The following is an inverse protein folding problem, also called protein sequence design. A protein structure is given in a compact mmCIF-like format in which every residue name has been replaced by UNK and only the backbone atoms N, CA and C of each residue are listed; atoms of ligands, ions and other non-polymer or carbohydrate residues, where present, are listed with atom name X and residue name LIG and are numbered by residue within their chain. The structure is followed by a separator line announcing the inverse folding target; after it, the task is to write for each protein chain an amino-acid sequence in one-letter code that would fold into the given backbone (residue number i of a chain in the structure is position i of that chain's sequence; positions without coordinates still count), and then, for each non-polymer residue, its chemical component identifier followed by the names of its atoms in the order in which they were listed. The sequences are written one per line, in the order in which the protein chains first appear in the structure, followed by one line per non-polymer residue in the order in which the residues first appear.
data_IF_515896259358
#
_entry.id   IF_515896259358
#
_cell.length_a   1.000
_cell.length_b   1.000
_cell.length_c   1.000
_cell.angle_alpha   90.00
_cell.angle_beta   90.00
_cell.angle_gamma   90.00
#
_symmetry.space_group_name_H-M   'P 1'
#
loop_
_entity.id
_entity.type
_entity.pdbx_description
1 polymer ?
#
# COMPACT_ATOMS: atom_id res chain seq x y z
N UNK A 1 -14.07 10.30 6.60
CA UNK A 1 -13.55 8.90 5.84
C UNK A 1 -12.23 9.15 6.41
N UNK A 2 -11.36 9.99 6.30
CA UNK A 2 -9.73 9.95 6.79
C UNK A 2 -9.44 9.97 8.57
N UNK A 3 -10.55 10.74 8.77
CA UNK A 3 -10.49 10.31 10.92
C UNK A 3 -10.81 8.54 11.23
N UNK A 4 -11.25 7.85 10.29
CA UNK A 4 -11.57 6.75 9.70
C UNK A 4 -10.81 5.72 9.54
N UNK A 5 -10.30 6.08 8.66
CA UNK A 5 -8.74 5.82 8.23
C UNK A 5 -7.75 5.80 9.10
N UNK A 6 -7.07 6.32 10.20
CA UNK A 6 -6.41 6.84 10.77
C UNK A 6 -6.70 6.25 12.35
N UNK A 7 -7.86 6.16 12.60
CA UNK A 7 -8.64 5.08 13.98
C UNK A 7 -8.34 3.70 13.14
N UNK A 8 -8.72 2.95 12.24
CA UNK A 8 -8.40 1.62 11.74
C UNK A 8 -6.93 1.34 11.19
N UNK A 9 -6.29 2.33 10.99
CA UNK A 9 -4.42 1.96 11.17
C UNK A 9 -3.84 2.06 12.83
N UNK A 10 -4.60 2.46 13.52
CA UNK A 10 -4.21 2.14 14.97
C UNK A 10 -3.96 1.18 15.43
N UNK A 11 -4.94 0.26 15.20
CA UNK A 11 -5.38 -0.87 15.48
C UNK A 11 -5.05 -1.77 14.74
N UNK A 12 -4.78 -1.67 13.24
CA UNK A 12 -4.57 -2.72 12.37
C UNK A 12 -3.01 -3.14 12.74
N UNK A 13 -2.29 -4.15 12.49
CA UNK A 13 -0.88 -4.79 12.18
C UNK A 13 -0.18 -4.69 10.83
N UNK A 14 -0.65 -3.49 9.94
CA UNK A 14 0.09 -3.70 8.96
C UNK A 14 1.33 -2.72 9.14
N UNK A 15 2.25 -3.70 8.03
CA UNK A 15 3.75 -2.94 8.42
C UNK A 15 4.21 -1.57 7.79
N UNK A 16 3.54 -1.11 7.22
CA UNK A 16 3.34 0.37 6.98
C UNK A 16 2.79 1.50 7.90
N UNK A 17 1.69 0.98 8.41
CA UNK A 17 1.17 1.80 9.40
C UNK A 17 1.71 2.98 10.13
N UNK A 18 2.77 3.00 10.77
CA UNK A 18 3.23 3.64 11.67
C UNK A 18 3.65 4.97 10.43
N UNK A 19 4.71 4.86 9.67
CA UNK A 19 4.93 5.84 8.67
C UNK A 19 3.70 6.42 8.07
N UNK A 20 2.62 6.06 7.88
CA UNK A 20 1.35 6.04 6.99
C UNK A 20 1.01 7.24 8.46
N UNK A 21 0.58 7.07 9.45
CA UNK A 21 -0.16 7.41 10.62
C UNK A 21 0.94 8.84 10.78
N UNK A 22 2.40 8.56 10.84
CA UNK A 22 2.71 10.11 10.73
C UNK A 22 2.84 11.66 9.92
N UNK A 23 2.59 10.56 8.61
CA UNK A 23 2.37 11.50 7.70
C UNK A 23 0.84 12.19 7.77
N UNK A 24 -0.35 11.39 7.88
CA UNK A 24 -2.00 11.85 8.34
C UNK A 24 -2.07 12.53 9.72
N UNK A 25 -0.99 12.23 10.65
CA UNK A 25 -1.18 13.63 11.51
C UNK A 25 -0.68 14.76 11.52
N UNK A 26 0.68 14.92 10.38
CA UNK A 26 0.91 15.84 10.28
C UNK A 26 0.60 17.06 8.98
N UNK A 27 0.70 18.55 9.83
CA UNK A 27 -0.27 19.71 8.85
C UNK A 27 -0.05 19.61 7.71
N UNK A 28 1.01 19.03 7.17
CA UNK A 28 1.36 19.12 5.25
C UNK A 28 0.92 17.72 5.13
N UNK A 29 -0.12 17.17 5.49
CA UNK A 29 -0.60 15.72 4.80
C UNK A 29 -1.03 16.22 3.56
N UNK A 30 -0.68 15.13 2.13
CA UNK A 30 -0.73 15.22 1.08
C UNK A 30 -1.65 13.96 0.95
N UNK A 31 -2.83 13.81 0.66
CA UNK A 31 -3.76 12.38 0.30
C UNK A 31 -4.69 12.86 -0.30
N UNK A 32 -5.12 11.50 -1.21
CA UNK A 32 -6.04 11.81 -2.22
C UNK A 32 -7.41 10.39 -2.11
N UNK A 33 -8.45 10.56 -1.39
CA UNK A 33 -9.24 9.21 -1.76
C UNK A 33 -9.92 8.90 -3.07
N UNK A 34 -9.50 7.87 -3.47
CA UNK A 34 -10.59 7.49 -5.01
C UNK A 34 -11.73 7.47 -3.97
N UNK A 35 -12.50 8.21 -5.34
CA UNK A 35 -14.00 8.08 -4.98
C UNK A 35 -14.70 6.08 -5.62
N UNK A 36 -13.74 5.41 -6.64
CA UNK A 36 -14.18 4.32 -7.28
C UNK A 36 -13.74 3.10 -6.36
N UNK A 37 -14.86 2.16 -6.15
CA UNK A 37 -14.29 1.17 -5.44
C UNK A 37 -13.64 0.21 -6.77
N UNK A 38 -12.83 -1.04 -5.78
CA UNK A 38 -12.88 -2.40 -6.92
C UNK A 38 -13.14 -3.47 -6.07
N UNK A 39 -13.83 -4.43 -7.01
CA UNK A 39 -14.00 -5.66 -5.83
C UNK A 39 -12.62 -6.17 -5.69
N UNK A 40 -12.92 -6.79 -4.91
CA UNK A 40 -12.04 -7.60 -3.42
C UNK A 40 -11.53 -8.63 -4.17
N UNK A 41 -12.45 -9.28 -4.83
CA UNK A 41 -11.94 -10.84 -5.59
C UNK A 41 -11.03 -10.28 -6.97
N UNK A 42 -11.13 -9.41 -7.58
CA UNK A 42 -10.20 -8.40 -8.37
C UNK A 42 -8.89 -8.32 -8.11
N UNK A 43 -8.87 -7.06 -7.01
CA UNK A 43 -7.71 -7.17 -6.23
C UNK A 43 -6.88 -7.98 -5.88
N UNK A 44 -7.99 -9.43 -5.09
CA UNK A 44 -6.69 -10.71 -5.14
C UNK A 44 -6.05 -10.86 -6.00
N UNK A 45 -6.57 -10.99 -7.07
CA UNK A 45 -5.98 -11.61 -8.39
C UNK A 45 -4.34 -10.95 -8.44
N UNK A 46 -5.17 -9.63 -9.00
CA UNK A 46 -4.36 -8.78 -9.37
C UNK A 46 -2.90 -8.68 -8.45
N UNK A 47 -3.25 -9.20 -7.31
CA UNK A 47 -1.85 -8.50 -6.41
C UNK A 47 -1.20 -10.34 -5.81
N UNK A 48 -2.02 -11.00 -6.25
CA UNK A 48 -1.37 -12.20 -6.15
C UNK A 48 0.04 -12.81 -7.39
N UNK A 49 -0.56 -12.00 -8.74
CA UNK A 49 0.28 -12.11 -9.94
C UNK A 49 1.70 -10.68 -9.77
N UNK A 50 1.38 -9.66 -8.55
CA UNK A 50 2.60 -9.25 -8.56
C UNK A 50 3.22 -9.46 -7.51
N UNK A 51 2.94 -10.51 -6.77
CA UNK A 51 3.82 -11.16 -5.28
C UNK A 51 4.83 -11.76 -5.98
N UNK A 52 4.33 -12.90 -6.92
CA UNK A 52 4.48 -13.47 -7.78
C UNK A 52 5.52 -13.13 -8.66
N UNK A 53 5.88 -12.16 -9.26
CA UNK A 53 6.51 -10.89 -10.20
C UNK A 53 7.44 -10.63 -8.96
N UNK A 54 7.10 -10.29 -8.20
CA UNK A 54 8.06 -9.16 -7.01
C UNK A 54 9.26 -10.29 -6.40
N UNK A 55 8.46 -11.86 -6.64
CA UNK A 55 9.68 -13.00 -5.97
C UNK A 55 10.75 -13.43 -7.02
N UNK A 56 10.53 -12.47 -7.72
CA UNK A 56 12.04 -13.30 -8.81
C UNK A 56 13.02 -11.99 -8.96
N UNK A 57 12.69 -11.53 -7.78
CA UNK A 57 13.35 -9.89 -7.81
C UNK A 57 14.00 -9.44 -5.78
N UNK A 58 15.00 -9.73 -6.07
CA UNK A 58 16.36 -9.77 -4.86
C UNK A 58 16.65 -8.51 -4.43
N UNK A 59 16.25 -6.87 -4.76
CA UNK A 59 16.26 -5.92 -4.00
C UNK A 59 15.73 -5.81 -3.11
N UNK A 60 15.95 -4.93 -2.07
CA UNK A 60 15.65 -4.35 -0.40
C UNK A 60 13.91 -3.70 -0.63
N UNK A 61 14.10 -3.10 -1.71
CA UNK A 61 12.40 -2.53 -2.27
C UNK A 61 11.61 -3.45 -2.90
N UNK A 62 12.22 -4.78 -3.64
CA UNK A 62 11.20 -5.20 -4.09
C UNK A 62 11.06 -6.58 -2.89
N UNK A 63 11.76 -6.74 -1.76
CA UNK A 63 11.14 -7.53 -1.37
C UNK A 63 10.21 -6.68 -0.03
N UNK A 64 10.55 -5.71 0.23
CA UNK A 64 9.59 -4.68 1.54
C UNK A 64 8.14 -4.37 0.92
N UNK A 65 8.17 -4.18 -0.59
CA UNK A 65 7.32 -4.71 -1.51
C UNK A 65 6.24 -5.77 -1.06
N UNK A 66 7.10 -6.52 -1.39
CA UNK A 66 6.39 -8.45 -1.79
C UNK A 66 5.89 -8.32 -0.50
N UNK A 67 6.46 -8.35 0.53
CA UNK A 67 5.97 -8.65 1.91
C UNK A 67 4.99 -7.75 2.11
N UNK A 68 4.29 -6.63 1.27
CA UNK A 68 3.25 -5.65 1.97
C UNK A 68 2.28 -6.38 0.50
N UNK A 69 2.47 -6.60 -0.13
CA UNK A 69 1.63 -7.53 -1.12
C UNK A 69 1.21 -8.79 -0.97
N UNK A 70 2.07 -9.99 -0.05
CA UNK A 70 1.52 -10.74 0.26
C UNK A 70 0.77 -10.31 1.75
N UNK A 71 1.43 -9.35 2.75
CA UNK A 71 0.23 -9.40 3.60
C UNK A 71 -0.84 -8.63 3.22
N UNK A 72 -1.42 -7.74 2.07
CA UNK A 72 -2.47 -7.34 1.52
C UNK A 72 -3.02 -8.72 0.87
N UNK A 73 -2.97 -9.56 0.16
CA UNK A 73 -3.26 -11.15 -0.21
C UNK A 73 -3.74 -11.91 0.77
N UNK A 74 -3.51 -11.94 2.02
CA UNK A 74 -3.69 -12.29 3.21
C UNK A 74 -4.83 -11.84 4.30
N UNK A 75 -5.26 -10.56 3.78
CA UNK A 75 -6.30 -9.92 4.70
C UNK A 75 -7.25 -9.93 3.84
N UNK A 76 -6.93 -9.98 2.40
CA UNK A 76 -8.22 -9.95 1.08
C UNK A 76 -8.84 -11.33 1.45
N UNK A 77 -8.27 -12.71 1.40
CA UNK A 77 -8.57 -13.26 1.33
C UNK A 77 -9.68 -13.78 2.65
N UNK A 78 -9.25 -13.33 4.20
CA UNK A 78 -9.75 -13.35 5.15
C UNK A 78 -11.18 -12.18 5.22
N UNK A 79 -11.52 -10.97 4.74
CA UNK A 79 -12.06 -9.88 4.59
C UNK A 79 -13.40 -10.44 4.09
N UNK A 80 -14.69 -10.23 4.62
CA UNK A 80 -15.98 -10.25 4.13
C UNK A 80 -16.19 -8.90 3.08
N UNK A 81 -15.04 -8.59 3.20
CA UNK A 81 -15.65 -6.94 1.82
C UNK A 81 -15.94 -7.16 0.43
N UNK A 82 -16.49 -6.80 0.14
CA UNK A 82 -17.19 -6.92 -1.44
C UNK A 82 -16.38 -6.00 -2.15
N UNK A 83 -15.96 -4.66 -1.75
CA UNK A 83 -15.59 -3.40 -2.41
C UNK A 83 -14.57 -3.09 -1.29
N UNK A 84 -13.03 -2.07 -2.23
CA UNK A 84 -12.12 -1.84 -1.49
C UNK A 84 -12.09 -0.31 -2.51
N UNK A 85 -11.97 0.73 -1.77
CA UNK A 85 -11.46 2.37 -2.02
C UNK A 85 -10.18 2.55 -1.81
N UNK A 86 -9.58 3.32 -2.44
CA UNK A 86 -7.95 3.52 -2.37
C UNK A 86 -7.33 4.94 -1.63
N UNK A 87 -6.64 5.00 -0.80
CA UNK A 87 -6.41 6.04 -0.36
C UNK A 87 -5.09 6.22 -0.67
N UNK A 88 -4.37 7.54 -1.56
CA UNK A 88 -3.03 7.50 -1.81
C UNK A 88 -2.51 8.40 -0.70
N UNK A 89 -1.84 8.07 -0.24
CA UNK A 89 -0.64 8.88 1.00
C UNK A 89 0.93 9.13 0.14
N UNK A 90 0.87 10.74 0.51
CA UNK A 90 2.22 11.19 -0.69
C UNK A 90 3.24 11.60 0.46
N UNK A 91 4.06 11.24 0.89
CA UNK A 91 5.53 12.00 1.33
C UNK A 91 6.71 12.35 0.07
N UNK A 92 7.04 13.32 -0.02
CA UNK A 92 8.10 13.31 -1.57
C UNK A 92 8.07 12.32 -2.20
N UNK A 93 8.77 11.17 -2.12
CA UNK A 93 9.12 10.28 -3.32
C UNK A 93 8.66 8.86 -3.45
N UNK A 94 8.15 9.11 -2.03
CA UNK A 94 7.12 8.09 -1.79
C UNK A 94 5.73 8.09 -1.77
N UNK A 95 5.02 7.08 -2.35
CA UNK A 95 3.87 6.77 -2.43
C UNK A 95 3.38 6.02 -1.22
N UNK A 96 2.10 6.06 -0.74
CA UNK A 96 1.75 5.01 0.15
C UNK A 96 0.43 5.01 -0.65
N UNK A 97 -0.38 3.87 -0.51
CA UNK A 97 -1.86 3.42 -1.19
C UNK A 97 -2.41 2.52 0.22
N UNK A 98 -3.29 2.79 0.43
CA UNK A 98 -3.91 1.94 1.82
C UNK A 98 -5.42 1.85 0.85
N UNK A 99 -5.63 0.13 1.55
CA UNK A 99 -6.61 0.05 0.52
C UNK A 99 -7.75 -0.68 1.59
N UNK A 100 -8.67 0.15 1.78
CA UNK A 100 -9.90 0.09 2.55
C UNK A 100 -11.32 -0.79 2.23
N UNK A 101 -12.06 -1.02 3.15
CA UNK A 101 -13.08 -2.21 2.58
C UNK A 101 -14.27 -0.55 3.08
N UNK A 102 -14.82 -0.62 1.93
CA UNK A 102 -15.94 0.36 2.04
C UNK A 102 -17.06 0.41 2.97
N UNK A 103 -17.42 -0.45 3.25
CA UNK A 103 -18.42 -1.01 3.79
C UNK A 103 -17.99 -0.23 5.30
N UNK A 104 -16.86 -1.23 6.13
CA UNK A 104 -16.46 -0.96 7.23
C UNK A 104 -15.52 -0.17 7.60
N UNK A 105 -14.73 0.72 6.48
CA UNK A 105 -13.45 1.83 6.82
C UNK A 105 -12.61 0.85 7.43
N UNK A 106 -12.16 -0.84 7.47
CA UNK A 106 -11.25 -1.36 7.75
C UNK A 106 -10.32 -1.09 6.81
N UNK A 107 -8.89 -1.06 6.92
CA UNK A 107 -7.78 -0.92 6.30
C UNK A 107 -7.28 -2.66 6.26
N UNK A 108 -7.44 -2.89 4.87
CA UNK A 108 -7.00 -4.44 4.73
C UNK A 108 -5.62 -4.31 3.85
N UNK A 109 -4.74 -3.10 3.69
CA UNK A 109 -3.32 -3.33 3.15
C UNK A 109 -2.84 -2.33 3.00
N UNK A 110 -2.10 -1.93 3.41
CA UNK A 110 -1.08 -0.66 2.87
C UNK A 110 0.35 -0.70 2.21
N UNK A 111 0.60 -0.58 0.95
CA UNK A 111 1.64 -0.72 -0.29
C UNK A 111 2.62 1.20 0.26
N UNK A 112 3.85 0.43 0.11
CA UNK A 112 4.58 1.90 0.06
C UNK A 112 5.49 1.74 -1.55
N UNK A 113 5.30 2.57 -2.07
CA UNK A 113 5.97 2.50 -4.06
C UNK A 113 6.51 3.68 -3.74
N UNK A 114 7.22 3.58 -5.15
CA UNK A 114 8.42 4.77 -5.57
C UNK A 114 7.76 4.65 -6.69
N UNK A 115 7.57 5.98 -7.50
CA UNK A 115 7.44 6.14 -8.70
C UNK A 115 8.52 6.79 -9.54
N UNK A 116 8.98 5.94 -10.40
CA UNK A 116 10.03 6.31 -11.44
C UNK A 116 9.90 7.57 -12.16
N UNK A 117 9.08 8.23 -11.71
CA UNK A 117 8.34 9.55 -12.67
C UNK A 117 9.07 10.39 -11.55
N UNK A 118 9.53 10.26 -10.01
CA UNK A 118 9.30 11.07 -8.98
C UNK A 118 11.44 11.15 -8.93
N UNK A 119 11.41 10.06 -9.31
CA UNK A 119 13.49 9.73 -9.07
C UNK A 119 13.78 10.08 -10.18
N UNK A 120 15.24 10.58 -10.05
CA UNK A 120 16.43 10.14 -10.84
C UNK A 120 16.75 8.90 -11.83
N UNK A 121 16.94 8.61 -12.76
CA UNK A 121 16.98 7.27 -13.45
C UNK A 121 18.22 6.43 -12.64
N UNK A 122 19.21 6.96 -12.21
CA UNK A 122 20.40 6.54 -10.81
C UNK A 122 19.62 6.01 -9.76
N UNK A 123 18.76 7.06 -9.43
CA UNK A 123 18.16 6.75 -8.08
C UNK A 123 17.50 5.41 -8.33
N UNK A 124 16.71 5.88 -9.60
CA UNK A 124 15.65 4.21 -10.11
C UNK A 124 16.23 2.92 -9.71
N UNK A 125 17.76 3.02 -10.37
CA UNK A 125 18.02 1.96 -10.80
C UNK A 125 18.88 1.57 -9.03
N UNK A 126 19.16 2.40 -8.39
CA UNK A 126 19.43 1.85 -7.20
C UNK A 126 18.84 1.08 -6.27
N UNK A 127 17.30 2.02 -6.11
CA UNK A 127 16.47 1.30 -5.45
C UNK A 127 16.00 -0.51 -5.91
N UNK A 128 16.06 -0.86 -7.80
CA UNK A 128 15.85 -1.76 -8.09
C UNK A 128 17.20 -2.64 -8.08
N UNK A 129 18.24 -2.53 -7.48
CA UNK A 129 19.87 -3.17 -7.64
C UNK A 129 19.52 -4.33 -6.83
N UNK A 130 20.04 -5.18 -7.25
CA UNK A 130 19.59 -6.66 -6.68
C UNK A 130 21.09 -6.89 -5.77
N UNK A 131 20.33 -7.71 -4.52
CA UNK A 131 21.25 -8.02 -3.30
C UNK A 131 21.73 -9.23 -3.71
N UNK A 132 22.74 -9.88 -3.41
CA UNK A 132 23.29 -11.01 -3.39
C UNK A 132 23.72 -11.45 -2.47
#
# INVERSE_FOLDING_TARGET
MIEIIKQNLKISDLKNKVEVLEILESDDAKYDIKNNSVSREILLEIYEFRSEHLSGKNSEHAAQLRDSVNELCDNLRRADAENLFFTSVKQGEVDYTLFTDKETGCVLGCLKTISQLKVSPEKWNEIWKETW
#
